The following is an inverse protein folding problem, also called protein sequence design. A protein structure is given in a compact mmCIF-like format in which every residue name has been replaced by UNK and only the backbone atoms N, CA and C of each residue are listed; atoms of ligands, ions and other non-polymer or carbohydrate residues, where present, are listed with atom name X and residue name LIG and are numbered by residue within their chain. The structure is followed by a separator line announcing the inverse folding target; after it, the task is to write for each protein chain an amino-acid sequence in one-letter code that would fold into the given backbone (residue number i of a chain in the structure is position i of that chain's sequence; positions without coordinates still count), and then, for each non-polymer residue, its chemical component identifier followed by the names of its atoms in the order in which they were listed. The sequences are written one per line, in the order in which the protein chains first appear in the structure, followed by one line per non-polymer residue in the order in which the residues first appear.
data_IF_776671719143
#
_entry.id   IF_776671719143
#
_cell.length_a   1.000
_cell.length_b   1.000
_cell.length_c   1.000
_cell.angle_alpha   90.00
_cell.angle_beta   90.00
_cell.angle_gamma   90.00
#
_symmetry.space_group_name_H-M   'P 1'
#
loop_
_entity.id
_entity.type
_entity.pdbx_description
1 polymer ?
#
# COMPACT_ATOMS: atom_id res chain seq x y z
N UNK A 1 -19.29 25.06 17.48
CA UNK A 1 -19.48 23.87 16.84
C UNK A 1 -18.22 24.04 15.63
N UNK A 2 -17.14 23.45 16.32
CA UNK A 2 -16.22 23.23 15.20
C UNK A 2 -16.05 22.45 14.59
N UNK A 3 -17.25 22.02 13.15
CA UNK A 3 -16.98 20.85 12.88
C UNK A 3 -15.32 20.64 12.05
N UNK A 4 -15.07 19.59 12.79
CA UNK A 4 -13.42 19.02 11.88
C UNK A 4 -13.75 18.24 11.22
N UNK A 5 -13.08 18.67 9.69
CA UNK A 5 -13.67 18.13 8.55
C UNK A 5 -12.64 17.14 8.71
N UNK A 6 -13.45 15.55 8.24
CA UNK A 6 -13.35 14.73 8.47
C UNK A 6 -12.85 14.31 6.75
N UNK A 7 -11.57 14.84 6.81
CA UNK A 7 -10.54 14.16 5.61
C UNK A 7 -10.87 13.00 5.32
N UNK A 8 -11.46 12.31 4.38
CA UNK A 8 -11.98 11.18 4.36
C UNK A 8 -10.59 10.25 4.10
N UNK A 9 -10.39 9.22 4.67
CA UNK A 9 -9.24 8.19 4.74
C UNK A 9 -9.50 8.04 3.28
N UNK A 10 -10.45 7.59 2.79
CA UNK A 10 -10.78 7.37 1.15
C UNK A 10 -10.01 7.91 0.43
N UNK A 11 -9.12 9.37 0.55
CA UNK A 11 -8.74 10.41 -0.79
C UNK A 11 -7.08 9.75 -1.12
N UNK A 12 -6.68 8.69 -0.15
CA UNK A 12 -5.16 8.06 -0.02
C UNK A 12 -5.40 6.54 -0.61
N UNK A 13 -6.78 6.03 -1.06
CA UNK A 13 -6.74 4.46 -1.40
C UNK A 13 -6.75 4.52 -2.65
N UNK A 14 -5.82 3.72 -3.41
CA UNK A 14 -5.33 3.58 -4.64
C UNK A 14 -5.55 2.34 -5.06
N UNK A 15 -5.93 1.85 -6.71
CA UNK A 15 -5.63 0.44 -6.79
C UNK A 15 -4.36 0.15 -6.90
N UNK A 16 -4.16 -1.12 -7.32
CA UNK A 16 -2.98 -1.94 -7.66
C UNK A 16 -1.94 -0.85 -8.85
N UNK A 17 -2.24 -0.49 -9.57
CA UNK A 17 -1.87 0.53 -10.67
C UNK A 17 -1.29 1.73 -10.44
N UNK A 18 -1.87 2.30 -9.97
CA UNK A 18 -1.83 3.44 -9.19
C UNK A 18 -0.79 3.31 -8.41
N UNK A 19 -0.89 2.38 -7.49
CA UNK A 19 -0.21 2.37 -6.32
C UNK A 19 1.74 1.70 -6.83
N UNK A 20 1.78 1.24 -8.22
CA UNK A 20 2.94 0.50 -8.53
C UNK A 20 3.67 1.64 -9.25
N UNK A 21 2.81 2.74 -9.81
CA UNK A 21 3.60 3.53 -10.56
C UNK A 21 3.88 5.02 -9.65
N UNK A 22 3.09 4.81 -8.54
CA UNK A 22 3.81 5.50 -7.29
C UNK A 22 5.41 4.84 -6.74
N UNK A 23 5.45 3.55 -6.89
CA UNK A 23 6.64 2.71 -6.04
C UNK A 23 7.34 2.92 -7.02
N UNK A 24 7.31 3.01 -8.10
CA UNK A 24 8.18 2.34 -9.03
C UNK A 24 8.06 1.20 -8.85
N UNK A 25 7.21 0.23 -8.45
CA UNK A 25 7.66 -1.43 -7.96
C UNK A 25 6.31 -2.34 -9.19
N UNK A 26 6.82 -3.41 -9.79
CA UNK A 26 5.39 -4.25 -10.22
C UNK A 26 3.77 -3.69 -9.48
N UNK A 27 2.81 -4.18 -10.04
CA UNK A 27 1.48 -4.46 -9.37
C UNK A 27 1.45 -5.49 -8.44
N UNK A 28 1.82 -6.48 -9.52
CA UNK A 28 2.14 -7.72 -8.93
C UNK A 28 2.55 -7.74 -7.57
N UNK A 29 4.08 -6.47 -7.00
CA UNK A 29 4.79 -6.79 -6.27
C UNK A 29 3.83 -6.28 -5.25
N UNK A 30 3.15 -5.03 -5.14
CA UNK A 30 2.12 -4.26 -4.40
C UNK A 30 0.87 -5.16 -3.76
N UNK A 31 0.61 -6.14 -5.07
CA UNK A 31 -0.43 -7.31 -4.27
C UNK A 31 0.05 -8.47 -3.34
N UNK A 32 1.53 -8.62 -3.60
CA UNK A 32 2.37 -9.73 -2.90
C UNK A 32 2.16 -9.30 -1.67
N UNK A 33 2.80 -7.97 -1.71
CA UNK A 33 2.77 -7.03 -0.16
C UNK A 33 1.45 -7.44 0.89
N UNK A 34 0.72 -6.74 0.12
CA UNK A 34 -0.84 -6.66 0.69
C UNK A 34 -0.97 -8.43 0.96
N UNK A 35 -0.83 -9.12 0.38
CA UNK A 35 -0.97 -10.70 0.74
C UNK A 35 -0.21 -11.08 1.75
N UNK A 36 0.94 -10.58 1.97
CA UNK A 36 1.84 -10.71 3.42
C UNK A 36 1.55 -9.74 4.89
N UNK A 37 0.99 -9.11 4.64
CA UNK A 37 0.15 -8.19 5.32
C UNK A 37 1.58 -6.81 5.60
N UNK A 38 2.09 -6.78 4.51
CA UNK A 38 3.36 -5.84 4.93
C UNK A 38 2.82 -3.87 4.27
N UNK A 39 1.74 -3.84 3.95
CA UNK A 39 0.95 -2.88 3.39
C UNK A 39 -0.77 -3.27 4.06
N UNK A 40 -1.51 -1.81 4.14
CA UNK A 40 -2.80 -2.37 4.53
C UNK A 40 -3.55 -2.25 3.05
N UNK A 41 -4.89 -2.77 3.02
CA UNK A 41 -5.33 -3.44 1.91
C UNK A 41 -6.72 -3.40 2.23
N UNK A 42 -7.76 -2.35 1.60
CA UNK A 42 -8.87 -2.23 1.63
C UNK A 42 -9.94 -2.75 0.80
N UNK A 43 -10.79 -3.42 1.54
CA UNK A 43 -11.96 -4.58 0.47
C UNK A 43 -11.57 -5.35 -0.11
N UNK A 44 -12.36 -6.38 -0.58
CA UNK A 44 -11.84 -7.68 -1.27
C UNK A 44 -12.85 -7.89 -2.50
N UNK A 45 -11.83 -8.99 -3.17
CA UNK A 45 -12.15 -9.32 -4.57
C UNK A 45 -11.83 -8.73 -5.35
N UNK A 46 -12.01 -9.25 -7.06
CA UNK A 46 -11.01 -8.76 -7.91
C UNK A 46 -11.55 -7.52 -8.61
N UNK A 47 -10.68 -6.33 -8.15
CA UNK A 47 -10.17 -5.15 -9.03
C UNK A 47 -11.28 -4.09 -7.53
N UNK A 48 -11.47 -4.66 -6.51
CA UNK A 48 -12.23 -3.92 -5.01
C UNK A 48 -11.05 -3.29 -3.91
N UNK A 49 -10.18 -4.05 -4.28
CA UNK A 49 -8.66 -3.95 -3.79
C UNK A 49 -8.36 -2.35 -3.73
N UNK A 50 -8.24 -2.00 -2.40
CA UNK A 50 -7.39 -0.69 -2.53
C UNK A 50 -6.00 -0.72 -1.49
N UNK A 51 -5.16 -0.02 -1.81
CA UNK A 51 -3.75 0.16 -0.78
C UNK A 51 -3.78 1.88 -0.37
N UNK A 52 -3.02 2.36 0.86
CA UNK A 52 -3.13 3.39 1.31
C UNK A 52 -1.43 4.10 1.09
N UNK A 53 -1.77 4.89 0.11
CA UNK A 53 -0.67 5.47 -0.40
C UNK A 53 0.12 6.40 0.63
N UNK A 54 -0.11 6.33 2.04
CA UNK A 54 0.53 7.11 3.59
C UNK A 54 1.42 5.67 3.59
N UNK A 55 1.30 4.36 3.52
CA UNK A 55 2.32 3.30 3.93
C UNK A 55 3.08 3.75 2.85
N UNK A 56 3.24 3.79 1.77
CA UNK A 56 4.15 3.39 0.34
C UNK A 56 4.83 5.15 -0.21
N UNK A 57 5.96 4.41 0.21
CA UNK A 57 7.08 5.28 -0.36
C UNK A 57 7.32 5.77 -1.67
N UNK A 58 7.39 6.87 -2.43
CA UNK A 58 7.06 7.61 -3.54
C UNK A 58 8.55 7.09 -4.54
N UNK A 59 8.69 6.31 -5.87
CA UNK A 59 9.86 6.78 -6.01
C UNK A 59 10.66 7.93 -6.10
N UNK A 60 11.72 7.74 -6.28
CA UNK A 60 12.89 8.42 -6.04
C UNK A 60 14.16 8.15 -7.04
N UNK A 61 14.76 9.24 -7.94
CA UNK A 61 16.31 8.65 -8.67
C UNK A 61 17.45 8.69 -7.50
N UNK A 62 17.13 9.27 -6.54
CA UNK A 62 18.26 8.63 -5.68
C UNK A 62 18.36 7.98 -4.69
N UNK A 63 16.45 6.84 -4.72
CA UNK A 63 16.67 5.75 -3.60
C UNK A 63 16.24 4.86 -4.05
N UNK A 64 15.90 4.85 -5.73
CA UNK A 64 14.94 3.47 -6.63
C UNK A 64 13.55 3.73 -6.36
N UNK A 65 13.55 2.18 -6.51
CA UNK A 65 11.86 1.85 -6.45
C UNK A 65 11.73 1.54 -4.93
N UNK A 66 10.59 1.95 -4.32
CA UNK A 66 10.19 1.31 -2.97
C UNK A 66 11.14 0.19 -2.73
N UNK A 67 11.77 -0.11 -1.29
CA UNK A 67 12.04 -1.28 -0.73
C UNK A 67 11.05 -2.01 -0.20
N UNK A 68 10.92 -3.19 -0.78
CA UNK A 68 9.70 -4.26 0.38
C UNK A 68 9.45 -3.37 2.17
N UNK A 69 8.60 -3.25 2.30
CA UNK A 69 8.79 -3.11 3.69
C UNK A 69 8.57 -4.36 4.55
N UNK A 70 8.87 -4.60 6.18
CA UNK A 70 9.65 -5.51 6.60
C UNK A 70 8.08 -6.42 6.79
N UNK A 71 8.08 -7.39 6.69
CA UNK A 71 6.74 -8.80 7.61
C UNK A 71 6.83 -7.63 8.86
N UNK A 72 5.38 -8.28 9.11
CA UNK A 72 4.80 -7.63 10.57
C UNK A 72 5.36 -8.54 11.35
N UNK A 73 6.14 -8.40 12.91
CA UNK A 73 6.25 -8.72 13.63
C UNK A 73 5.77 -10.33 14.06
N UNK A 74 4.70 -10.48 13.81
CA UNK A 74 3.54 -11.28 13.69
C UNK A 74 3.74 -12.48 13.30
N UNK A 75 4.13 -11.79 11.84
CA UNK A 75 4.76 -13.29 10.64
C UNK A 75 5.56 -14.19 10.94
N UNK A 76 5.33 -14.85 11.70
CA UNK A 76 6.19 -16.28 12.07
C UNK A 76 6.34 -16.82 10.97
N UNK A 77 7.14 -16.60 9.80
CA UNK A 77 7.64 -17.99 9.20
C UNK A 77 7.39 -19.28 9.33
N UNK A 78 6.30 -19.79 8.76
CA UNK A 78 5.45 -21.17 9.56
C UNK A 78 6.46 -22.05 8.50
N UNK A 79 7.17 -22.49 9.05
CA UNK A 79 8.56 -23.56 9.00
C UNK A 79 7.82 -24.91 9.09
#
# INVERSE_FOLDING_TARGET
MSGGELVSLEQYLVDDKAAAAWTGRPASTIRRWGLEGRIAKHGNGRGAVRYDLRELQPWSPANGPMKAPPLPDHFTAAA
#
